data_IF_661084043874
#
_entry.id   IF_661084043874
#
_cell.length_a   1.000
_cell.length_b   1.000
_cell.length_c   1.000
_cell.angle_alpha   90.00
_cell.angle_beta   90.00
_cell.angle_gamma   90.00
#
_symmetry.space_group_name_H-M   'P 1'
#
loop_
_entity.id
_entity.type
_entity.pdbx_description
1 polymer ?
#
# COMPACT_ATOMS: atom_id res chain seq x y z
N UNK A 1 39.97 23.01 47.55
CA UNK A 1 40.12 22.57 46.17
C UNK A 1 39.08 21.71 45.84
N UNK A 2 38.20 22.74 45.04
CA UNK A 2 37.46 21.55 43.88
C UNK A 2 38.00 21.25 42.91
N UNK A 3 38.12 20.32 42.52
CA UNK A 3 38.81 19.66 40.74
C UNK A 3 37.52 19.54 39.96
N UNK A 4 37.40 20.47 39.27
CA UNK A 4 36.82 20.37 37.76
C UNK A 4 36.51 19.58 36.86
N UNK A 5 35.87 18.29 36.82
CA UNK A 5 36.48 17.53 36.00
C UNK A 5 35.19 17.97 34.41
N UNK A 6 35.88 18.07 33.41
CA UNK A 6 35.40 18.65 32.01
C UNK A 6 35.53 17.33 31.62
N UNK A 7 34.32 16.64 31.31
CA UNK A 7 33.98 15.54 30.48
C UNK A 7 33.59 16.17 29.36
N UNK A 8 34.47 15.94 28.19
CA UNK A 8 34.40 16.17 26.70
C UNK A 8 33.58 15.07 25.94
N UNK A 9 32.43 15.86 25.90
CA UNK A 9 31.46 14.28 25.06
C UNK A 9 31.70 14.63 23.53
N UNK A 10 33.18 14.24 23.19
CA UNK A 10 33.16 13.56 21.72
C UNK A 10 31.78 13.13 20.77
N UNK A 11 31.30 14.23 20.61
CA UNK A 11 30.27 13.72 19.63
C UNK A 11 30.45 13.64 18.19
N UNK A 12 30.64 12.45 17.79
CA UNK A 12 31.18 12.00 16.29
C UNK A 12 30.03 11.88 15.78
N UNK A 13 29.79 13.54 15.00
CA UNK A 13 28.95 13.75 14.27
C UNK A 13 29.43 12.61 12.74
N UNK A 14 28.62 11.35 12.56
CA UNK A 14 28.88 10.69 11.10
C UNK A 14 28.48 11.64 10.39
N UNK A 15 29.66 12.51 9.67
CA UNK A 15 29.40 13.07 8.45
C UNK A 15 28.62 11.97 7.49
N UNK A 16 27.41 12.06 6.94
CA UNK A 16 26.69 11.82 6.13
C UNK A 16 27.44 12.20 4.79
N UNK A 17 28.62 11.88 4.44
CA UNK A 17 29.34 12.35 2.95
C UNK A 17 28.66 12.08 2.03
N UNK A 18 28.03 12.40 0.90
CA UNK A 18 27.48 12.35 -0.34
C UNK A 18 28.75 11.18 -1.34
N UNK A 19 27.92 10.75 -1.45
CA UNK A 19 29.25 9.82 -2.34
C UNK A 19 29.20 9.42 -3.60
N UNK A 20 30.32 9.53 -4.10
CA UNK A 20 29.93 9.65 -5.81
C UNK A 20 29.95 7.84 -6.19
N UNK A 21 28.69 7.42 -6.81
CA UNK A 21 28.00 6.36 -7.87
C UNK A 21 28.45 6.13 -8.93
N UNK A 22 28.98 5.26 -9.44
CA UNK A 22 29.24 4.93 -10.80
C UNK A 22 28.37 3.95 -11.95
N UNK A 23 27.82 4.51 -13.06
CA UNK A 23 27.10 3.51 -13.70
C UNK A 23 27.93 2.46 -14.25
N UNK A 24 27.38 1.17 -14.34
CA UNK A 24 27.73 -0.27 -14.53
C UNK A 24 29.05 -0.07 -15.95
N UNK A 25 28.76 0.47 -16.89
CA UNK A 25 29.67 0.86 -18.11
C UNK A 25 30.77 2.05 -17.56
N UNK A 26 31.09 2.66 -16.28
CA UNK A 26 31.94 3.36 -15.78
C UNK A 26 31.50 4.96 -16.38
N UNK A 27 31.03 5.00 -17.25
CA UNK A 27 30.63 6.64 -18.28
C UNK A 27 30.34 7.41 -17.49
N UNK A 28 29.41 7.59 -16.95
CA UNK A 28 28.60 8.45 -15.48
C UNK A 28 28.93 8.01 -14.31
N UNK A 29 28.94 9.03 -13.80
CA UNK A 29 28.87 9.10 -12.07
C UNK A 29 27.75 10.57 -11.38
N UNK A 30 27.42 10.44 -10.20
CA UNK A 30 26.95 11.52 -9.81
C UNK A 30 26.81 11.08 -7.97
N UNK A 31 27.18 12.63 -7.43
CA UNK A 31 26.69 12.13 -6.17
C UNK A 31 25.37 12.02 -5.42
N UNK A 32 25.85 10.83 -4.49
CA UNK A 32 24.04 10.88 -3.29
C UNK A 32 24.67 10.13 -2.19
N UNK A 33 23.62 10.23 -1.55
CA UNK A 33 23.68 9.57 0.12
C UNK A 33 22.76 8.37 0.00
N UNK A 34 23.43 7.65 0.63
CA UNK A 34 23.09 5.69 0.39
C UNK A 34 21.88 5.89 1.83
N UNK A 35 20.82 5.44 1.37
CA UNK A 35 19.69 5.15 1.70
C UNK A 35 18.85 4.48 2.71
N UNK A 36 19.12 3.17 1.76
CA UNK A 36 18.53 1.64 1.98
C UNK A 36 18.92 0.91 0.59
N UNK A 37 19.53 -0.76 0.98
CA UNK A 37 19.15 -1.44 -0.10
C UNK A 37 18.20 -2.92 0.07
N UNK A 38 18.19 -3.23 -0.73
CA UNK A 38 17.03 -4.81 -0.35
C UNK A 38 17.93 -5.97 -1.04
N UNK A 39 19.55 -5.54 -1.46
CA UNK A 39 19.88 -6.59 -2.04
C UNK A 39 19.81 -6.90 -3.58
N UNK A 40 18.35 -5.87 -4.41
CA UNK A 40 18.76 -6.13 -5.94
C UNK A 40 18.51 -4.65 -5.98
N UNK A 41 18.00 -3.94 -5.30
CA UNK A 41 17.52 -2.45 -5.50
C UNK A 41 18.68 -1.66 -4.01
N UNK A 42 19.12 -0.80 -5.46
CA UNK A 42 19.36 0.70 -4.05
C UNK A 42 18.52 1.80 -3.96
N UNK A 43 18.75 2.39 -2.91
CA UNK A 43 17.85 3.60 -3.07
C UNK A 43 18.75 4.56 -2.32
N UNK A 44 18.85 5.77 -2.82
CA UNK A 44 19.89 6.73 -2.81
C UNK A 44 19.23 8.11 -2.65
N UNK A 45 19.89 9.18 -1.81
CA UNK A 45 19.68 10.32 -1.99
C UNK A 45 19.86 11.93 -2.81
N UNK A 46 19.60 12.46 -3.50
CA UNK A 46 20.36 13.84 -4.24
C UNK A 46 19.67 14.90 -3.37
N UNK A 47 20.04 16.07 -3.96
CA UNK A 47 19.37 17.08 -4.14
C UNK A 47 18.01 17.58 -4.66
N UNK A 48 17.69 16.58 -5.50
CA UNK A 48 16.62 16.65 -6.02
C UNK A 48 15.72 15.69 -5.92
N UNK A 49 16.18 14.44 -4.89
CA UNK A 49 15.10 13.87 -4.70
C UNK A 49 15.37 12.30 -4.26
N UNK A 50 14.91 11.62 -3.92
CA UNK A 50 15.43 9.95 -4.08
C UNK A 50 15.23 8.85 -5.45
N UNK A 51 16.81 8.37 -5.55
CA UNK A 51 16.58 7.38 -7.04
C UNK A 51 16.76 6.20 -6.23
N UNK A 52 15.79 5.21 -7.01
CA UNK A 52 15.77 3.87 -6.74
C UNK A 52 16.02 3.09 -8.03
N UNK A 53 16.73 2.44 -7.98
CA UNK A 53 17.52 1.66 -9.26
C UNK A 53 17.80 -0.11 -8.93
N UNK A 54 18.11 -0.69 -9.78
CA UNK A 54 18.69 -2.47 -9.66
C UNK A 54 19.94 -1.92 -8.94
N UNK A 55 20.93 -2.95 -8.27
CA UNK A 55 22.38 -2.75 -8.30
C UNK A 55 23.40 -3.53 -9.27
N UNK A 56 22.96 -3.96 -9.69
CA UNK A 56 23.35 -4.26 -11.38
C UNK A 56 23.48 -3.16 -12.42
N UNK A 57 22.83 -2.06 -12.01
CA UNK A 57 23.15 -1.09 -13.00
C UNK A 57 24.44 -0.24 -12.10
N UNK A 58 25.13 -0.58 -10.96
CA UNK A 58 26.22 0.30 -10.76
C UNK A 58 27.49 -0.58 -11.12
N UNK A 59 28.50 0.56 -11.17
CA UNK A 59 29.59 -0.10 -11.15
C UNK A 59 30.30 -1.25 -10.18
N UNK A 60 31.06 -2.14 -10.36
CA UNK A 60 31.42 -3.07 -9.56
C UNK A 60 32.06 -3.13 -8.55
N UNK A 61 32.71 -1.98 -8.44
CA UNK A 61 32.87 -1.28 -7.20
C UNK A 61 32.25 -0.47 -6.24
N UNK A 62 31.21 -0.24 -6.62
CA UNK A 62 29.92 0.41 -5.60
C UNK A 62 29.07 -0.59 -5.89
N UNK A 63 28.87 -1.86 -6.41
CA UNK A 63 28.34 -3.30 -5.84
C UNK A 63 28.91 -3.86 -4.50
N UNK A 64 30.43 -3.65 -4.87
CA UNK A 64 31.39 -4.54 -3.81
C UNK A 64 31.13 -3.39 -2.73
N UNK A 65 31.28 -2.20 -2.38
CA UNK A 65 31.28 -1.31 -1.36
C UNK A 65 29.82 -1.50 -0.72
N UNK A 66 28.95 -1.59 -1.51
CA UNK A 66 27.41 -2.14 -0.68
C UNK A 66 27.64 -3.40 -0.01
N UNK A 67 28.25 -4.42 -0.87
CA UNK A 67 28.10 -5.73 0.23
C UNK A 67 28.87 -5.67 1.82
N UNK A 68 30.12 -4.80 1.55
CA UNK A 68 31.07 -4.65 2.15
C UNK A 68 30.23 -3.68 3.59
N UNK A 69 29.45 -2.46 2.91
CA UNK A 69 29.37 -1.67 4.10
C UNK A 69 27.87 -1.90 4.33
N UNK A 70 27.01 -2.28 3.65
CA UNK A 70 25.38 -2.34 4.23
C UNK A 70 25.19 -3.35 3.75
N UNK A 71 25.91 -4.57 4.50
CA UNK A 71 25.07 -6.19 3.84
C UNK A 71 23.60 -6.23 4.11
N UNK A 72 23.22 -7.02 3.06
CA UNK A 72 21.65 -7.19 3.38
C UNK A 72 21.62 -8.23 4.00
N UNK A 73 21.26 -8.23 5.44
CA UNK A 73 21.12 -9.95 6.25
C UNK A 73 20.13 -10.65 5.21
N UNK A 74 20.66 -11.56 4.61
CA UNK A 74 19.91 -12.44 4.02
C UNK A 74 19.34 -12.81 5.39
N UNK A 75 18.09 -12.85 5.56
CA UNK A 75 17.10 -13.66 6.86
C UNK A 75 17.32 -14.73 5.95
N UNK A 76 18.37 -15.93 7.21
CA UNK A 76 18.17 -16.75 6.27
C UNK A 76 16.70 -16.98 5.83
N UNK A 77 16.37 -18.08 4.62
CA UNK A 77 14.72 -18.41 4.08
C UNK A 77 14.64 -19.00 5.22
N UNK A 78 13.73 -18.76 6.50
CA UNK A 78 13.28 -19.33 7.08
C UNK A 78 11.83 -20.04 6.24
N UNK A 79 12.07 -21.49 6.53
CA UNK A 79 11.36 -22.20 5.78
C UNK A 79 9.61 -21.68 5.36
N UNK A 80 9.74 -20.63 4.61
CA UNK A 80 8.90 -19.57 4.15
C UNK A 80 7.57 -20.89 3.28
N UNK A 81 6.40 -21.37 4.41
CA UNK A 81 5.61 -21.67 3.73
C UNK A 81 4.78 -20.91 3.31
N UNK A 82 3.94 -20.56 2.00
CA UNK A 82 3.26 -19.62 1.38
C UNK A 82 2.14 -19.75 2.28
N UNK A 83 1.58 -18.10 2.87
CA UNK A 83 0.44 -18.72 3.22
C UNK A 83 -1.08 -19.28 2.71
N UNK A 84 -1.86 -20.07 3.09
CA UNK A 84 -2.81 -20.92 2.56
C UNK A 84 -3.70 -20.06 1.35
N UNK A 85 -4.05 -19.77 0.49
CA UNK A 85 -4.38 -19.18 -0.34
C UNK A 85 -5.66 -19.03 0.15
N UNK A 86 -6.83 -17.81 -0.31
CA UNK A 86 -8.02 -18.02 0.23
C UNK A 86 -8.68 -17.06 -0.54
N UNK A 87 -9.95 -17.00 -0.79
CA UNK A 87 -10.60 -15.48 -1.62
C UNK A 87 -10.76 -14.34 -1.26
N UNK A 88 -10.31 -13.26 -2.25
CA UNK A 88 -10.58 -11.78 -1.99
C UNK A 88 -10.89 -11.43 -2.33
N UNK A 89 -11.27 -10.72 -3.75
CA UNK A 89 -11.99 -10.14 -4.50
C UNK A 89 -11.36 -10.56 -5.65
N UNK A 90 -12.63 -10.84 -6.73
CA UNK A 90 -12.84 -11.74 -8.33
C UNK A 90 -12.41 -13.24 -8.10
N UNK A 91 -11.03 -12.93 -8.49
CA UNK A 91 -10.07 -14.08 -8.96
C UNK A 91 -8.96 -13.62 -7.94
N UNK A 92 -8.84 -12.76 -7.13
CA UNK A 92 -7.67 -12.52 -6.37
C UNK A 92 -7.76 -13.34 -5.03
N UNK A 93 -6.57 -13.96 -4.74
CA UNK A 93 -6.23 -14.44 -2.88
C UNK A 93 -5.53 -13.76 -2.12
N UNK A 94 -5.72 -14.37 -1.41
CA UNK A 94 -4.86 -13.43 -0.30
C UNK A 94 -3.70 -14.84 -0.11
N UNK A 95 -2.54 -14.48 -0.14
CA UNK A 95 -1.58 -14.85 -0.15
C UNK A 95 -0.61 -15.00 -1.53
N UNK A 96 -1.83 -14.48 -2.62
CA UNK A 96 -0.70 -14.24 -4.02
C UNK A 96 0.30 -13.44 -3.88
N UNK A 97 1.36 -13.82 -4.50
CA UNK A 97 2.62 -12.92 -5.29
C UNK A 97 1.68 -11.65 -5.72
N UNK A 98 2.83 -10.89 -6.51
CA UNK A 98 2.68 -9.46 -6.65
C UNK A 98 2.70 -9.85 -7.98
N UNK A 99 2.95 -10.56 -8.75
CA UNK A 99 3.14 -11.17 -10.22
C UNK A 99 2.01 -11.87 -10.43
N UNK A 100 1.56 -12.95 -9.73
CA UNK A 100 0.13 -13.74 -9.60
C UNK A 100 -1.16 -12.49 -9.53
N UNK A 101 -1.08 -11.48 -8.79
CA UNK A 101 -1.69 -9.97 -9.24
C UNK A 101 -2.00 -9.92 -10.16
N UNK A 102 -1.01 -9.45 -10.38
CA UNK A 102 -1.02 -8.80 -11.95
C UNK A 102 -1.58 -9.65 -12.96
N UNK A 103 -1.13 -10.58 -13.15
CA UNK A 103 -1.69 -11.97 -13.95
C UNK A 103 -2.86 -12.16 -13.76
N UNK A 104 -3.54 -12.03 -12.70
CA UNK A 104 -4.80 -12.05 -12.81
C UNK A 104 -5.95 -10.92 -13.21
N UNK A 105 -5.53 -10.12 -12.77
CA UNK A 105 -5.73 -8.42 -12.48
C UNK A 105 -6.18 -8.26 -14.37
N UNK A 106 -4.77 -8.60 -15.38
CA UNK A 106 -4.88 -8.48 -16.58
C UNK A 106 -6.10 -9.56 -17.61
N UNK A 107 -6.31 -10.49 -16.67
CA UNK A 107 -7.16 -11.22 -16.87
C UNK A 107 -8.42 -11.42 -16.69
N UNK A 108 -8.85 -10.54 -15.83
CA UNK A 108 -10.13 -10.25 -15.32
C UNK A 108 -11.44 -9.88 -15.91
N UNK A 109 -12.35 -10.64 -15.54
CA UNK A 109 -13.65 -10.14 -16.59
C UNK A 109 -14.17 -8.59 -15.62
N UNK A 110 -14.24 -8.44 -14.64
CA UNK A 110 -14.48 -7.67 -13.50
C UNK A 110 -14.21 -6.15 -13.66
N UNK A 111 -12.78 -6.08 -13.64
CA UNK A 111 -11.25 -5.01 -13.47
C UNK A 111 -11.03 -4.99 -14.74
N UNK A 112 -10.46 -3.40 -15.26
CA UNK A 112 -9.73 -3.05 -16.38
C UNK A 112 -8.94 -1.74 -15.72
N UNK A 113 -7.55 -2.03 -16.47
CA UNK A 113 -6.60 -0.85 -16.53
C UNK A 113 -7.37 0.09 -16.56
N UNK A 114 -7.02 1.33 -15.81
CA UNK A 114 -7.42 3.08 -16.37
C UNK A 114 -5.85 3.43 -16.61
N UNK A 115 -4.86 2.93 -16.69
CA UNK A 115 -3.84 3.52 -16.84
C UNK A 115 -2.48 2.70 -17.78
N UNK A 116 -2.07 3.64 -18.82
CA UNK A 116 -0.82 2.35 -19.28
C UNK A 116 -0.01 1.66 -18.77
N UNK A 117 0.58 0.34 -19.77
CA UNK A 117 1.50 -0.61 -19.12
C UNK A 117 2.57 0.01 -18.26
N UNK A 118 3.16 1.04 -19.36
CA UNK A 118 4.66 2.31 -18.98
C UNK A 118 4.21 2.82 -17.35
N UNK A 119 2.71 3.29 -17.72
CA UNK A 119 2.72 4.00 -16.09
C UNK A 119 2.45 3.62 -15.01
N UNK A 120 2.26 1.96 -15.22
CA UNK A 120 1.83 1.10 -14.20
C UNK A 120 3.76 0.55 -13.54
N UNK A 121 4.42 0.70 -14.49
CA UNK A 121 5.87 0.11 -14.07
C UNK A 121 6.56 1.08 -13.04
N UNK A 122 6.13 2.21 -13.25
CA UNK A 122 6.01 3.76 -12.17
C UNK A 122 5.69 4.10 -10.90
N UNK A 123 4.05 3.93 -10.97
CA UNK A 123 3.61 4.53 -9.96
C UNK A 123 2.80 2.96 -8.97
N UNK A 124 3.52 1.50 -9.31
CA UNK A 124 2.66 0.59 -9.10
C UNK A 124 1.41 -0.25 -9.33
N UNK A 125 0.80 -0.69 -8.59
CA UNK A 125 -1.03 -1.29 -8.98
C UNK A 125 -1.72 -0.62 -8.43
N UNK A 126 -1.48 0.26 -7.16
CA UNK A 126 -2.67 1.04 -6.53
C UNK A 126 -3.06 2.32 -7.23
N UNK A 127 -4.52 2.32 -7.68
CA UNK A 127 -5.29 3.21 -7.97
C UNK A 127 -4.99 2.98 -9.54
N UNK A 128 -4.13 1.82 -10.26
CA UNK A 128 -4.42 1.37 -11.94
C UNK A 128 -5.29 0.94 -12.23
N UNK A 129 -5.95 0.24 -11.82
CA UNK A 129 -7.06 -0.82 -11.67
C UNK A 129 -8.49 -0.30 -10.84
N UNK A 130 -9.49 -0.36 -12.13
CA UNK A 130 -11.09 0.02 -11.60
C UNK A 130 -11.73 -1.44 -11.75
N UNK A 131 -12.86 -0.95 -11.50
CA UNK A 131 -14.07 -2.27 -11.74
C UNK A 131 -14.54 -1.81 -13.22
N UNK A 132 -14.77 -2.23 -13.72
CA UNK A 132 -15.65 -2.42 -15.31
C UNK A 132 -17.23 -1.79 -15.15
N UNK A 133 -17.82 -2.45 -14.58
CA UNK A 133 -18.98 -1.78 -14.03
C UNK A 133 -19.22 -0.86 -12.84
N UNK A 134 -20.18 0.20 -12.90
CA UNK A 134 -20.19 0.80 -11.73
C UNK A 134 -21.27 0.47 -10.49
N UNK A 135 -20.76 1.27 -9.73
CA UNK A 135 -21.59 0.66 -8.61
C UNK A 135 -22.28 2.26 -7.60
N UNK A 136 -23.28 2.28 -8.07
CA UNK A 136 -24.48 3.55 -7.55
C UNK A 136 -23.98 4.52 -8.52
N UNK A 137 -23.66 4.25 -9.60
CA UNK A 137 -22.92 5.12 -10.63
C UNK A 137 -21.01 5.34 -10.85
N UNK A 138 -20.72 5.17 -9.42
CA UNK A 138 -19.32 5.21 -9.06
C UNK A 138 -18.60 3.77 -9.48
N UNK A 139 -17.35 3.97 -10.45
CA UNK A 139 -16.41 3.30 -10.64
C UNK A 139 -15.27 3.04 -8.99
N UNK A 140 -15.01 2.16 -8.85
CA UNK A 140 -14.05 2.00 -7.27
C UNK A 140 -12.69 1.54 -8.46
N UNK A 141 -11.32 1.83 -7.41
CA UNK A 141 -10.15 2.04 -8.04
C UNK A 141 -10.08 0.56 -6.80
N UNK A 142 -8.79 0.03 -7.46
CA UNK A 142 -8.74 -1.04 -6.77
C UNK A 142 -7.02 -0.83 -6.09
N UNK A 143 -6.58 -0.86 -5.03
CA UNK A 143 -5.30 -0.67 -3.79
C UNK A 143 -5.03 -1.99 -3.05
N UNK A 144 -3.55 -2.28 -3.06
CA UNK A 144 -3.25 -3.27 -2.56
C UNK A 144 -2.58 -3.20 -1.56
N UNK A 145 -2.28 -3.93 -0.42
CA UNK A 145 -1.51 -4.04 0.70
C UNK A 145 -1.09 -5.36 0.95
N UNK A 146 0.31 -5.78 0.92
CA UNK A 146 1.15 -6.83 1.28
C UNK A 146 1.86 -7.12 2.58
N UNK A 147 1.90 -8.27 2.77
CA UNK A 147 2.78 -8.75 4.02
C UNK A 147 3.94 -8.52 3.50
N UNK A 148 4.80 -8.52 4.93
CA UNK A 148 6.70 -8.56 4.68
C UNK A 148 6.80 -9.09 3.56
N UNK A 149 6.75 -10.41 3.34
CA UNK A 149 7.20 -11.31 2.48
C UNK A 149 6.24 -10.94 0.82
N UNK A 150 6.32 -10.18 0.68
CA UNK A 150 5.14 -9.76 -0.71
C UNK A 150 3.68 -10.29 -0.95
N UNK A 151 3.08 -10.77 -0.07
CA UNK A 151 1.87 -11.71 -0.79
C UNK A 151 0.60 -10.95 -0.16
N UNK A 152 -0.04 -10.92 -0.76
CA UNK A 152 -1.19 -10.24 -0.64
C UNK A 152 -2.07 -10.66 0.47
N UNK A 153 -2.71 -9.40 1.02
CA UNK A 153 -3.02 -9.24 2.48
C UNK A 153 -4.18 -8.82 2.70
N UNK A 154 -4.05 -7.73 1.63
CA UNK A 154 -5.82 -6.84 1.57
C UNK A 154 -6.19 -6.26 0.26
N UNK A 155 -7.39 -6.03 -0.78
CA UNK A 155 -7.85 -5.23 -1.52
C UNK A 155 -9.14 -4.49 -0.95
N UNK A 156 -8.16 -3.07 -1.24
CA UNK A 156 -9.33 -1.88 -0.73
C UNK A 156 -9.86 -1.40 -2.46
N UNK A 157 -11.04 -1.28 -2.44
CA UNK A 157 -11.92 -0.65 -3.41
C UNK A 157 -12.22 0.34 -2.99
N UNK A 158 -12.10 1.68 -3.64
CA UNK A 158 -12.33 3.26 -3.24
C UNK A 158 -12.52 3.81 -4.61
N UNK A 159 -14.13 4.22 -4.24
CA UNK A 159 -15.37 4.59 -5.59
C UNK A 159 -14.35 6.09 -5.98
N UNK A 160 -14.70 6.55 -7.18
CA UNK A 160 -14.28 7.61 -7.75
C UNK A 160 -14.38 8.62 -6.37
N UNK A 161 -13.33 9.64 -6.08
CA UNK A 161 -13.99 11.00 -5.12
C UNK A 161 -14.77 11.79 -5.80
N UNK A 162 -15.59 11.90 -5.28
CA UNK A 162 -16.35 13.30 -5.05
C UNK A 162 -16.07 14.92 -4.15
N UNK A 163 -16.70 15.80 -4.53
CA UNK A 163 -16.74 16.52 -3.97
C UNK A 163 -17.85 16.96 -3.02
N UNK A 164 -18.01 17.78 -1.85
CA UNK A 164 -18.67 17.74 -0.80
C UNK A 164 -20.34 17.80 -1.38
N UNK A 165 -20.49 18.65 -2.10
CA UNK A 165 -21.91 18.98 -2.90
C UNK A 165 -22.61 17.38 -3.30
N UNK A 166 -21.82 16.18 -3.59
CA UNK A 166 -22.30 14.69 -3.95
C UNK A 166 -22.04 13.60 -2.85
N UNK A 167 -22.04 14.64 -1.68
CA UNK A 167 -21.83 13.52 -0.62
C UNK A 167 -22.63 12.82 -0.02
N UNK A 168 -24.11 13.47 0.04
CA UNK A 168 -25.12 13.02 0.83
C UNK A 168 -26.50 12.92 -0.18
N UNK A 169 -25.97 12.79 -1.64
CA UNK A 169 -26.64 12.48 -3.05
C UNK A 169 -25.49 11.00 -3.53
N UNK A 170 -25.24 11.41 -4.78
CA UNK A 170 -24.06 10.13 -5.24
C UNK A 170 -23.05 8.97 -4.46
N UNK A 171 -22.67 9.84 -3.48
CA UNK A 171 -21.97 9.03 -2.79
C UNK A 171 -22.74 8.30 -1.23
N UNK A 172 -23.57 8.61 -1.19
CA UNK A 172 -24.32 8.27 -0.12
C UNK A 172 -25.42 7.25 -0.82
N UNK A 173 -26.04 7.19 -2.40
CA UNK A 173 -26.77 6.11 -2.95
C UNK A 173 -25.31 5.16 -3.27
N UNK A 174 -23.84 4.86 -3.93
CA UNK A 174 -22.78 4.39 -3.55
C UNK A 174 -22.88 3.53 -2.48
N UNK A 175 -22.71 3.92 -1.54
CA UNK A 175 -22.74 3.52 -0.32
C UNK A 175 -23.84 2.65 -0.03
N UNK A 176 -24.89 2.63 -0.26
CA UNK A 176 -26.42 2.15 0.41
C UNK A 176 -26.32 1.00 -0.80
N UNK A 177 -25.70 1.32 -2.36
CA UNK A 177 -25.78 0.09 -3.26
C UNK A 177 -24.72 -0.99 -2.76
N UNK A 178 -23.42 -0.60 -2.07
CA UNK A 178 -22.83 -1.46 -1.43
C UNK A 178 -23.12 -2.07 -0.22
N UNK A 179 -23.22 -2.08 0.75
CA UNK A 179 -24.34 -2.30 1.84
C UNK A 179 -25.15 -3.67 1.10
N UNK A 180 -25.49 -3.34 0.29
CA UNK A 180 -26.95 -4.33 -0.20
C UNK A 180 -25.79 -5.32 -1.24
N UNK A 181 -25.25 -5.19 -2.22
CA UNK A 181 -24.16 -6.16 -2.25
C UNK A 181 -23.17 -6.96 -1.28
N UNK A 182 -22.72 -5.90 -0.40
CA UNK A 182 -22.00 -7.17 0.94
C UNK A 182 -22.90 -7.82 1.55
N UNK A 183 -23.90 -7.54 1.90
CA UNK A 183 -25.38 -8.54 2.40
C UNK A 183 -25.53 -9.59 1.80
N UNK A 184 -25.54 -9.12 0.55
CA UNK A 184 -26.28 -10.54 -0.41
C UNK A 184 -24.60 -11.16 -0.81
N UNK A 185 -23.76 -10.92 -0.44
CA UNK A 185 -22.08 -11.78 -0.98
C UNK A 185 -21.75 -12.50 0.67
N UNK A 186 -22.16 -11.94 1.92
CA UNK A 186 -21.53 -11.87 3.51
C UNK A 186 -22.77 -12.28 3.97
N UNK A 187 -24.03 -11.76 4.04
CA UNK A 187 -24.40 -12.08 4.92
C UNK A 187 -25.11 -10.81 5.70
N UNK A 188 -25.71 -11.10 6.75
CA UNK A 188 -25.96 -10.02 7.18
C UNK A 188 -24.61 -8.96 8.12
N UNK A 189 -24.09 -7.84 8.62
CA UNK A 189 -22.53 -7.18 9.04
C UNK A 189 -22.70 -7.66 10.44
N UNK A 190 -21.75 -7.90 11.05
CA UNK A 190 -21.38 -7.70 12.90
C UNK A 190 -21.28 -6.55 13.21
N UNK A 191 -21.09 -5.37 12.76
CA UNK A 191 -21.41 -4.03 13.24
C UNK A 191 -22.17 -3.15 12.08
N UNK A 192 -23.02 -2.53 12.41
CA UNK A 192 -23.50 -1.35 11.55
C UNK A 192 -23.73 -0.10 11.93
N UNK A 193 -23.67 0.82 11.16
CA UNK A 193 -23.63 2.40 11.38
C UNK A 193 -24.28 3.49 10.46
N UNK A 194 -25.08 4.34 11.08
CA UNK A 194 -26.03 5.16 9.35
C UNK A 194 -24.83 5.75 8.59
N UNK A 195 -25.03 6.21 7.65
CA UNK A 195 -24.49 7.09 6.83
C UNK A 195 -23.64 8.16 6.96
N UNK A 196 -22.43 8.23 7.93
CA UNK A 196 -21.66 9.78 8.51
C UNK A 196 -22.01 10.73 7.93
N UNK A 197 -22.07 11.65 9.23
CA UNK A 197 -22.00 12.89 8.74
C UNK A 197 -20.51 13.45 7.72
N UNK A 198 -20.72 14.48 6.89
CA UNK A 198 -19.81 14.69 6.53
C UNK A 198 -18.28 15.33 7.67
N UNK A 199 -19.22 16.10 8.73
CA UNK A 199 -18.31 16.76 9.75
C UNK A 199 -17.54 15.78 10.59
N UNK A 200 -18.17 14.33 11.13
CA UNK A 200 -17.51 13.72 11.63
C UNK A 200 -16.16 12.56 10.54
N UNK A 201 -16.09 13.01 9.12
CA UNK A 201 -14.76 12.20 8.62
C UNK A 201 -13.84 13.41 9.13
N UNK A 202 -12.73 12.66 9.10
CA UNK A 202 -11.08 13.52 9.13
C UNK A 202 -10.33 13.02 8.08
N UNK A 203 -9.81 14.17 7.65
CA UNK A 203 -8.78 14.24 6.65
C UNK A 203 -7.85 12.96 6.19
N UNK A 204 -7.16 11.98 5.70
CA UNK A 204 -6.50 11.08 5.17
C UNK A 204 -7.32 9.92 6.41
N UNK A 205 -8.64 9.95 6.69
CA UNK A 205 -8.85 8.64 7.63
C UNK A 205 -9.95 8.03 7.05
N UNK A 206 -10.16 6.98 7.13
CA UNK A 206 -11.85 6.16 6.71
C UNK A 206 -12.46 5.76 8.04
N UNK A 207 -13.95 6.61 7.89
CA UNK A 207 -14.55 5.78 9.08
C UNK A 207 -15.21 4.86 8.74
N UNK A 208 -15.12 3.59 9.21
CA UNK A 208 -15.84 2.46 8.98
C UNK A 208 -17.39 2.30 9.94
N UNK A 209 -17.79 2.30 8.89
CA UNK A 209 -20.01 1.87 9.36
C UNK A 209 -19.91 0.69 9.27
N UNK A 210 -19.69 -0.49 8.35
CA UNK A 210 -19.86 -1.80 8.33
C UNK A 210 -18.59 -2.51 8.79
N UNK A 211 -18.96 -4.02 8.95
CA UNK A 211 -18.08 -4.84 9.02
C UNK A 211 -18.93 -6.61 8.82
N UNK A 212 -18.32 -7.04 8.08
CA UNK A 212 -18.47 -8.54 8.07
C UNK A 212 -17.82 -9.66 8.14
N UNK A 213 -17.87 -10.95 8.76
CA UNK A 213 -16.81 -11.91 8.55
C UNK A 213 -17.39 -12.64 7.43
N UNK A 214 -16.44 -12.97 6.91
CA UNK A 214 -16.23 -14.09 5.78
C UNK A 214 -16.30 -15.38 6.48
N UNK A 215 -16.82 -16.21 5.62
CA UNK A 215 -16.87 -18.11 6.14
C UNK A 215 -15.43 -18.65 6.42
N UNK A 216 -14.57 -17.97 6.03
CA UNK A 216 -12.69 -18.05 6.17
C UNK A 216 -12.21 -17.48 7.18
N UNK A 217 -13.06 -16.48 8.00
CA UNK A 217 -12.42 -15.36 8.98
C UNK A 217 -12.01 -14.71 8.58
N UNK A 218 -11.75 -13.65 7.43
CA UNK A 218 -11.79 -12.57 6.93
C UNK A 218 -12.84 -11.32 7.46
N UNK A 219 -12.02 -10.16 7.01
CA UNK A 219 -12.60 -8.82 7.37
C UNK A 219 -13.28 -8.23 5.76
N UNK A 220 -14.63 -7.90 5.96
CA UNK A 220 -15.03 -7.10 4.76
C UNK A 220 -15.34 -5.69 5.75
N UNK A 221 -15.00 -4.83 5.73
CA UNK A 221 -15.24 -3.58 6.14
C UNK A 221 -15.45 -2.51 4.69
N UNK A 222 -16.68 -1.55 4.78
CA UNK A 222 -17.66 -0.96 4.58
C UNK A 222 -17.21 0.69 5.06
N UNK A 223 -16.47 1.37 4.35
CA UNK A 223 -16.63 3.15 5.39
C UNK A 223 -16.58 4.37 4.32
N UNK A 224 -16.50 5.50 4.85
CA UNK A 224 -16.32 6.54 4.22
C UNK A 224 -15.17 7.28 4.46
N UNK A 225 -14.36 7.79 3.60
CA UNK A 225 -13.01 8.33 3.56
C UNK A 225 -13.13 9.71 2.98
N UNK A 226 -12.36 10.98 4.01
CA UNK A 226 -12.30 11.97 3.43
C UNK A 226 -10.29 12.44 2.61
N UNK A 227 -10.48 13.18 1.73
CA UNK A 227 -9.23 13.26 1.31
C UNK A 227 -8.72 14.81 0.71
N UNK A 228 -8.58 16.04 1.16
CA UNK A 228 -8.63 17.30 1.70
C UNK A 228 -9.86 17.11 1.51
N UNK A 229 -10.97 18.01 0.07
CA UNK A 229 -12.14 18.01 0.50
C UNK A 229 -13.30 16.93 -1.36
N UNK A 230 -12.28 16.03 -1.25
CA UNK A 230 -12.74 14.69 -1.76
C UNK A 230 -13.24 13.96 -0.91
N UNK A 231 -14.36 13.24 -1.16
CA UNK A 231 -15.09 12.11 -0.31
C UNK A 231 -15.13 11.07 -1.58
N UNK A 232 -14.94 9.66 -0.68
CA UNK A 232 -14.73 8.45 -1.29
C UNK A 232 -15.67 7.09 -0.69
N UNK A 233 -16.32 6.47 -1.09
CA UNK A 233 -16.42 5.05 -0.47
C UNK A 233 -15.32 4.11 -0.61
N UNK A 234 -15.07 3.36 0.69
CA UNK A 234 -14.17 2.19 0.70
C UNK A 234 -14.86 1.06 1.25
N UNK A 235 -14.51 0.27 0.75
CA UNK A 235 -14.39 -1.29 0.66
C UNK A 235 -13.22 -2.18 0.74
N UNK A 236 -12.87 -2.62 2.38
CA UNK A 236 -11.34 -3.20 2.90
C UNK A 236 -11.78 -4.75 2.60
N UNK A 237 -10.85 -5.48 1.91
CA UNK A 237 -11.55 -6.93 2.12
C UNK A 237 -9.82 -7.11 2.72
N UNK A 238 -9.80 -7.61 3.30
CA UNK A 238 -8.36 -7.99 4.39
C UNK A 238 -8.32 -9.83 5.22
N UNK A 239 -7.18 -10.36 5.08
CA UNK A 239 -6.91 -11.40 5.15
C UNK A 239 -6.91 -10.98 7.52
N UNK A 240 -6.86 -10.51 7.81
CA UNK A 240 -6.82 -9.88 9.01
C UNK A 240 -8.41 -9.57 9.49
N UNK A 241 -8.86 -10.58 11.40
CA UNK A 241 -9.89 -10.92 11.61
C UNK A 241 -9.88 -9.39 12.64
N UNK A 242 -10.31 -8.14 11.97
CA UNK A 242 -11.04 -7.18 12.97
C UNK A 242 -11.73 -7.70 13.92
N UNK A 243 -12.14 -6.58 15.58
CA UNK A 243 -12.95 -7.24 16.08
C UNK A 243 -13.79 -5.55 15.26
N UNK A 244 -15.09 -6.18 15.72
CA UNK A 244 -15.98 -4.63 15.99
C UNK A 244 -15.46 -3.92 17.39
N UNK A 245 -15.66 -2.56 16.90
CA UNK A 245 -16.07 -1.36 17.90
C UNK A 245 -17.15 -1.56 18.72
N UNK A 246 -16.76 -1.90 20.04
CA UNK A 246 -17.86 -1.81 21.16
C UNK A 246 -17.90 -0.26 21.37
N UNK A 247 -19.31 -0.19 21.02
CA UNK A 247 -19.85 1.10 21.79
C UNK A 247 -20.00 1.08 23.12
N UNK A 248 -19.75 1.13 23.97
CA UNK A 248 -19.72 1.20 25.27
C UNK A 248 -20.82 2.69 25.76
#
# INVERSE_FOLDING_TARGET
>A
MKALIFFLFLILLSQLSAREWRSADGKRSFEADYISNDGNQVTLKKESGLLTFEISKLHPDDQAWLTENHPVKKEEAKDYTPPPKSAAFGSLEFGDSHSEVIQKLKKSPIVESDAAEVMMARIGLNGTYRTKNTMGGLHSYLYFDWTESGHLREVTLRSKPLKQTSYGGSLKTNWSQMIELLRQLHGQPIQNAPYPSSDDLQDGLILCSHLWRTSEGHSVLLGTGQEGDQYSVVVRITSQSVQPVITR
#
